data_IF_526757931614
#
_entry.id   IF_526757931614
#
_cell.length_a   1.000
_cell.length_b   1.000
_cell.length_c   1.000
_cell.angle_alpha   90.00
_cell.angle_beta   90.00
_cell.angle_gamma   90.00
#
_symmetry.space_group_name_H-M   'P 1'
#
loop_
_entity.id
_entity.type
_entity.pdbx_description
1 polymer ?
#
# COMPACT_ATOMS: atom_id res chain seq x y z
N UNK A 1 35.71 -13.86 -6.08
CA UNK A 1 33.98 -13.54 -6.32
C UNK A 1 34.13 -13.47 -7.45
N UNK A 2 33.01 -13.73 -8.13
CA UNK A 2 32.74 -13.42 -10.16
C UNK A 2 32.47 -12.25 -10.42
N UNK A 3 33.34 -11.08 -10.64
CA UNK A 3 33.26 -9.88 -10.87
C UNK A 3 31.93 -9.83 -11.89
N UNK A 4 31.45 -8.91 -12.23
CA UNK A 4 30.55 -8.66 -13.08
C UNK A 4 29.07 -9.59 -13.37
N UNK A 5 28.62 -10.09 -12.31
CA UNK A 5 27.20 -10.66 -11.97
C UNK A 5 25.58 -9.74 -12.29
N UNK A 6 25.53 -9.74 -13.95
CA UNK A 6 24.19 -8.64 -13.83
C UNK A 6 23.14 -9.32 -13.45
N UNK A 7 22.92 -10.66 -12.79
CA UNK A 7 21.72 -11.10 -12.66
C UNK A 7 21.06 -12.15 -11.41
N UNK A 8 20.39 -12.12 -10.35
CA UNK A 8 20.74 -13.21 -9.23
C UNK A 8 20.30 -14.21 -10.12
N UNK A 9 21.38 -15.21 -9.41
CA UNK A 9 21.31 -16.81 -10.15
C UNK A 9 20.20 -17.77 -9.42
N UNK A 10 19.46 -17.04 -8.18
CA UNK A 10 18.12 -17.98 -7.68
C UNK A 10 18.83 -19.34 -7.19
N UNK A 11 19.83 -20.08 -7.16
CA UNK A 11 20.01 -21.20 -7.47
C UNK A 11 19.44 -22.27 -8.22
N UNK A 12 19.01 -21.53 -9.38
CA UNK A 12 18.91 -22.75 -10.79
C UNK A 12 19.84 -22.76 -11.99
N UNK A 13 19.37 -23.46 -12.62
CA UNK A 13 20.51 -23.03 -14.50
C UNK A 13 19.59 -21.85 -15.00
N UNK A 14 20.74 -21.36 -15.83
CA UNK A 14 19.89 -20.47 -16.35
C UNK A 14 18.56 -20.70 -17.36
N UNK A 15 18.71 -21.96 -18.10
CA UNK A 15 17.38 -22.36 -18.38
C UNK A 15 16.28 -22.03 -17.76
N UNK A 16 16.14 -22.80 -16.83
CA UNK A 16 15.05 -23.04 -15.31
C UNK A 16 15.11 -21.71 -15.37
N UNK A 17 15.97 -20.64 -14.87
CA UNK A 17 15.67 -19.41 -14.31
C UNK A 17 15.09 -18.48 -15.13
N UNK A 18 15.35 -18.80 -16.29
CA UNK A 18 14.81 -17.90 -17.73
C UNK A 18 13.56 -18.27 -17.40
N UNK A 19 12.66 -19.10 -17.59
CA UNK A 19 11.13 -20.09 -17.55
C UNK A 19 10.68 -19.81 -16.37
N UNK A 20 11.21 -19.90 -15.33
CA UNK A 20 10.75 -19.10 -13.98
C UNK A 20 10.44 -17.38 -13.84
N UNK A 21 11.04 -16.79 -14.79
CA UNK A 21 11.25 -15.07 -14.80
C UNK A 21 10.05 -15.00 -15.95
N UNK A 22 10.07 -15.82 -16.74
CA UNK A 22 9.29 -15.76 -18.08
C UNK A 22 7.91 -16.08 -17.48
N UNK A 23 7.57 -16.86 -16.42
CA UNK A 23 5.95 -17.36 -15.70
C UNK A 23 5.72 -16.05 -14.93
N UNK A 24 6.76 -15.62 -14.07
CA UNK A 24 6.48 -14.47 -13.21
C UNK A 24 5.75 -13.54 -13.97
N UNK A 25 6.42 -12.51 -15.03
CA UNK A 25 6.14 -11.81 -16.03
C UNK A 25 4.62 -12.07 -16.57
N UNK A 26 4.61 -13.06 -16.95
CA UNK A 26 3.10 -14.01 -17.78
C UNK A 26 1.84 -13.55 -16.26
N UNK A 27 2.36 -14.36 -15.38
CA UNK A 27 1.34 -14.22 -14.51
C UNK A 27 1.25 -12.61 -13.98
N UNK A 28 2.63 -11.69 -14.48
CA UNK A 28 1.61 -10.01 -13.65
C UNK A 28 1.59 -9.81 -14.68
N UNK A 29 1.11 -10.05 -15.63
CA UNK A 29 0.22 -9.66 -16.74
C UNK A 29 -0.84 -10.20 -16.77
N UNK A 30 -1.34 -11.01 -16.42
CA UNK A 30 -2.68 -11.56 -16.57
C UNK A 30 -3.66 -11.32 -15.29
N UNK A 31 -2.50 -11.28 -13.96
CA UNK A 31 -3.21 -10.53 -12.66
C UNK A 31 -2.98 -9.23 -12.82
N UNK A 32 -1.91 -8.65 -13.46
CA UNK A 32 -1.92 -7.27 -13.01
C UNK A 32 -1.04 -6.54 -11.42
N UNK A 33 -0.88 -7.82 -10.60
CA UNK A 33 -0.58 -7.76 -9.11
C UNK A 33 0.06 -9.29 -9.02
N UNK A 34 0.75 -9.51 -8.65
CA UNK A 34 1.50 -10.81 -7.93
C UNK A 34 2.44 -10.75 -6.70
N UNK A 35 2.08 -11.88 -6.12
CA UNK A 35 2.92 -12.03 -4.60
C UNK A 35 4.40 -12.78 -4.71
N UNK A 36 5.67 -12.82 -4.23
CA UNK A 36 6.89 -13.00 -4.44
C UNK A 36 7.39 -12.77 -3.53
N UNK A 37 8.44 -13.56 -3.76
CA UNK A 37 10.25 -12.99 -2.66
C UNK A 37 10.50 -12.08 -3.37
N UNK A 38 11.00 -10.46 -2.32
CA UNK A 38 11.37 -9.48 -2.68
C UNK A 38 12.41 -9.50 -3.94
N UNK A 39 13.93 -10.74 -4.18
CA UNK A 39 14.75 -10.78 -5.03
C UNK A 39 14.07 -11.35 -6.55
N UNK A 40 13.04 -11.95 -6.34
CA UNK A 40 12.41 -12.61 -7.40
C UNK A 40 11.61 -11.47 -8.15
N UNK A 41 10.90 -10.24 -7.49
CA UNK A 41 10.04 -9.32 -7.41
C UNK A 41 10.77 -8.66 -8.51
N UNK A 42 11.77 -7.92 -8.02
CA UNK A 42 13.00 -7.03 -8.81
C UNK A 42 13.25 -7.39 -9.49
N UNK A 43 14.03 -9.04 -10.23
CA UNK A 43 14.26 -9.45 -11.45
C UNK A 43 13.30 -9.50 -12.52
N UNK A 44 12.02 -10.03 -11.90
CA UNK A 44 10.50 -9.42 -12.83
C UNK A 44 10.23 -8.38 -13.24
N UNK A 45 10.45 -7.64 -12.22
CA UNK A 45 9.85 -6.02 -12.69
C UNK A 45 10.82 -5.39 -13.72
N UNK A 46 12.15 -5.74 -13.94
CA UNK A 46 13.11 -5.64 -14.65
C UNK A 46 12.48 -6.10 -15.80
N UNK A 47 12.35 -7.10 -16.21
CA UNK A 47 11.86 -8.23 -17.34
C UNK A 47 10.43 -7.24 -18.22
N UNK A 48 9.76 -6.78 -16.76
CA UNK A 48 8.42 -6.49 -17.24
C UNK A 48 8.25 -5.19 -18.06
N UNK A 49 9.05 -4.45 -17.50
CA UNK A 49 9.62 -2.77 -17.91
C UNK A 49 10.06 -3.02 -19.75
N UNK A 50 10.48 -4.15 -19.71
CA UNK A 50 11.21 -4.37 -21.16
C UNK A 50 9.73 -5.13 -22.11
N UNK A 51 8.88 -5.55 -21.43
CA UNK A 51 7.83 -6.27 -22.06
C UNK A 51 6.78 -5.25 -22.47
N UNK A 52 6.86 -3.87 -21.35
CA UNK A 52 5.87 -3.01 -21.87
C UNK A 52 6.29 -1.87 -22.81
N UNK A 53 7.58 -1.47 -22.99
CA UNK A 53 8.05 -1.12 -23.44
C UNK A 53 7.88 -1.45 -25.31
N UNK A 54 7.97 -3.25 -25.15
CA UNK A 54 8.10 -3.34 -26.49
C UNK A 54 6.28 -3.23 -26.91
N UNK A 55 5.57 -3.47 -26.24
CA UNK A 55 4.22 -3.27 -26.23
C UNK A 55 3.19 -1.72 -26.77
N UNK A 56 4.31 -0.48 -25.90
CA UNK A 56 4.31 0.67 -26.54
C UNK A 56 4.92 1.32 -27.62
N UNK A 57 5.93 0.51 -28.12
CA UNK A 57 6.89 0.30 -29.78
C UNK A 57 5.56 -0.03 -30.75
N UNK A 58 4.99 -0.95 -30.50
CA UNK A 58 4.20 -1.52 -31.16
C UNK A 58 4.58 -2.16 -32.97
N UNK A 59 5.89 -2.08 -33.04
CA UNK A 59 6.47 -2.73 -34.20
C UNK A 59 6.55 -4.02 -34.60
N UNK A 60 6.58 -4.76 -36.19
CA UNK A 60 6.44 -6.20 -35.91
C UNK A 60 7.21 -6.92 -35.10
N UNK A 61 8.61 -5.99 -34.96
CA UNK A 61 9.46 -7.07 -34.50
C UNK A 61 9.20 -7.08 -32.79
N UNK A 62 8.85 -6.15 -32.12
CA UNK A 62 8.23 -6.03 -30.85
C UNK A 62 7.39 -7.10 -30.83
N UNK A 63 5.95 -7.16 -31.65
CA UNK A 63 5.39 -8.58 -31.48
C UNK A 63 6.13 -9.54 -31.62
N UNK A 64 6.68 -10.04 -32.24
CA UNK A 64 7.44 -11.32 -32.51
C UNK A 64 8.13 -11.47 -31.53
N UNK A 65 9.17 -10.68 -30.97
CA UNK A 65 10.04 -10.67 -29.22
C UNK A 65 8.85 -10.89 -28.23
N UNK A 66 7.45 -10.30 -27.90
CA UNK A 66 6.76 -10.16 -26.94
C UNK A 66 6.25 -12.05 -27.04
N UNK A 67 5.61 -12.19 -28.40
CA UNK A 67 5.42 -13.34 -28.42
C UNK A 67 6.09 -14.60 -28.16
N UNK A 68 7.65 -14.68 -28.49
CA UNK A 68 8.08 -15.23 -28.02
C UNK A 68 8.82 -15.18 -26.31
N UNK A 69 8.02 -14.52 -25.89
CA UNK A 69 8.73 -14.38 -24.46
C UNK A 69 7.72 -14.71 -23.24
N UNK A 70 6.33 -14.34 -24.09
CA UNK A 70 5.07 -14.80 -23.09
C UNK A 70 4.65 -15.96 -23.29
N UNK A 71 4.53 -16.66 -22.14
CA UNK A 71 3.73 -18.53 -22.22
C UNK A 71 2.99 -18.52 -22.45
N UNK A 72 1.72 -17.27 -22.42
CA UNK A 72 0.45 -17.44 -22.66
C UNK A 72 -0.20 -16.26 -24.26
N UNK A 73 -0.36 -16.78 -25.06
CA UNK A 73 -0.72 -15.84 -25.99
C UNK A 73 -1.58 -14.93 -26.46
N UNK A 74 -2.50 -15.19 -25.28
CA UNK A 74 -3.89 -15.07 -25.25
C UNK A 74 -3.33 -13.44 -24.72
N UNK A 75 -2.16 -13.50 -23.84
CA UNK A 75 -2.16 -11.73 -23.36
C UNK A 75 -1.55 -10.70 -24.61
N UNK A 76 -0.88 -11.71 -25.62
CA UNK A 76 -0.55 -10.89 -26.33
C UNK A 76 -1.56 -9.13 -26.87
N UNK A 77 -2.18 -9.55 -27.49
CA UNK A 77 -3.61 -8.60 -27.49
C UNK A 77 -3.57 -7.27 -26.01
N UNK A 78 -3.78 -7.96 -25.06
CA UNK A 78 -3.60 -7.11 -23.97
C UNK A 78 -2.82 -6.32 -23.92
N UNK A 79 -1.19 -6.55 -23.99
CA UNK A 79 0.06 -6.01 -24.15
C UNK A 79 -0.02 -4.49 -25.01
N UNK A 80 -0.27 -4.86 -26.32
CA UNK A 80 -0.46 -3.86 -27.51
C UNK A 80 -1.59 -2.84 -27.52
N UNK A 81 -2.58 -3.52 -26.71
CA UNK A 81 -3.52 -3.12 -26.67
C UNK A 81 -4.02 -2.00 -24.93
N UNK A 82 -4.56 -2.80 -24.16
CA UNK A 82 -4.76 -2.08 -22.72
C UNK A 82 -3.63 -2.00 -22.35
N UNK A 83 -2.19 -2.14 -22.12
CA UNK A 83 -1.14 -1.37 -21.50
C UNK A 83 -0.60 -0.74 -22.28
N UNK A 84 -0.48 -0.73 -23.67
CA UNK A 84 -0.06 0.23 -24.31
C UNK A 84 -0.39 1.71 -24.46
N UNK A 85 -2.12 1.70 -24.41
CA UNK A 85 -2.77 2.73 -24.21
C UNK A 85 -2.39 2.90 -22.38
N UNK A 86 -2.58 2.29 -21.25
CA UNK A 86 -2.51 2.62 -20.24
C UNK A 86 -1.24 3.38 -19.76
N UNK A 87 -0.09 3.21 -20.55
CA UNK A 87 1.08 3.55 -20.24
C UNK A 87 1.75 4.64 -21.57
N UNK A 88 1.00 4.97 -22.40
CA UNK A 88 1.09 5.95 -23.34
C UNK A 88 2.34 7.15 -23.24
N UNK A 89 1.57 7.67 -22.13
CA UNK A 89 2.59 8.73 -21.75
C UNK A 89 3.19 8.64 -20.67
N UNK A 90 3.92 7.74 -19.79
CA UNK A 90 4.38 7.51 -18.64
C UNK A 90 5.60 7.02 -19.44
N UNK A 91 6.52 7.70 -18.97
CA UNK A 91 8.55 7.36 -19.70
C UNK A 91 8.98 6.38 -18.77
N UNK A 92 8.53 4.78 -18.55
CA UNK A 92 9.12 3.81 -18.16
C UNK A 92 8.24 4.02 -16.28
N UNK A 93 9.07 2.68 -15.65
CA UNK A 93 8.20 2.84 -13.66
C UNK A 93 6.88 2.38 -14.23
N UNK A 94 7.04 1.71 -15.04
CA UNK A 94 5.43 0.93 -14.96
C UNK A 94 5.06 -0.03 -14.22
N UNK A 95 6.02 -1.15 -13.53
CA UNK A 95 6.10 -1.33 -12.13
C UNK A 95 5.64 -1.27 -10.74
N UNK A 96 5.28 -1.30 -9.58
CA UNK A 96 5.72 -1.12 -8.52
C UNK A 96 6.02 -2.31 -7.67
N UNK A 97 7.14 -2.20 -6.46
CA UNK A 97 7.02 -3.17 -5.60
C UNK A 97 7.01 -2.93 -4.30
N UNK A 98 6.39 -3.40 -3.70
CA UNK A 98 6.05 -3.32 -2.32
C UNK A 98 5.89 -4.03 -1.27
N UNK A 99 7.20 -4.14 -0.63
CA UNK A 99 7.86 -5.02 0.58
C UNK A 99 6.20 -5.48 1.64
N UNK A 100 6.18 -6.66 1.57
CA UNK A 100 5.39 -7.34 2.31
C UNK A 100 6.19 -8.20 3.43
N UNK A 101 6.28 -8.24 4.35
CA UNK A 101 7.51 -8.44 5.50
C UNK A 101 8.17 -9.28 4.93
N UNK A 102 8.70 -10.36 5.92
CA UNK A 102 8.72 -12.00 5.81
C UNK A 102 7.80 -13.38 5.32
N UNK A 103 7.99 -14.16 5.07
CA UNK A 103 7.35 -15.28 5.00
C UNK A 103 6.98 -16.25 6.21
N UNK A 104 6.36 -16.60 6.85
CA UNK A 104 6.28 -17.71 8.34
C UNK A 104 7.13 -18.92 7.80
N UNK A 105 7.83 -19.70 8.69
CA UNK A 105 8.50 -20.56 8.35
C UNK A 105 10.00 -20.27 7.92
N UNK A 106 10.21 -19.66 6.38
CA UNK A 106 11.34 -20.26 5.92
C UNK A 106 12.77 -18.10 6.07
N UNK A 107 11.32 -17.67 6.70
CA UNK A 107 11.50 -16.11 7.01
C UNK A 107 12.05 -15.09 5.77
N UNK A 108 11.71 -15.18 4.28
CA UNK A 108 11.77 -14.92 3.17
C UNK A 108 10.89 -13.88 2.94
N UNK A 109 12.35 -12.51 2.23
CA UNK A 109 11.59 -11.39 2.38
C UNK A 109 10.88 -11.33 1.04
N UNK A 110 9.10 -11.01 1.35
CA UNK A 110 8.68 -10.89 0.47
C UNK A 110 8.10 -9.57 0.06
N UNK A 111 7.81 -9.46 -1.29
CA UNK A 111 7.39 -8.40 -1.78
C UNK A 111 6.02 -8.26 -2.79
N UNK A 112 5.29 -7.80 -2.79
CA UNK A 112 4.21 -7.28 -4.06
C UNK A 112 4.51 -6.69 -5.23
N UNK A 113 4.32 -7.08 -5.99
CA UNK A 113 4.80 -6.91 -7.56
C UNK A 113 3.28 -6.42 -8.43
N UNK A 114 3.32 -5.23 -8.07
CA UNK A 114 2.17 -4.89 -9.58
C UNK A 114 2.05 -3.75 -10.62
N UNK A 115 1.60 -3.77 -11.43
CA UNK A 115 1.10 -2.92 -12.61
C UNK A 115 0.90 -1.82 -11.98
N UNK A 116 1.26 -0.41 -12.37
CA UNK A 116 1.01 0.59 -12.05
C UNK A 116 0.13 1.05 -12.76
N UNK A 117 -1.17 1.73 -11.83
CA UNK A 117 -2.34 2.29 -12.48
C UNK A 117 -3.43 1.06 -12.82
N UNK A 118 -3.33 0.33 -12.46
CA UNK A 118 -3.95 -0.82 -12.03
C UNK A 118 -5.60 -0.91 -11.46
N UNK A 119 -6.54 -1.54 -11.84
CA UNK A 119 -7.76 -1.92 -10.77
C UNK A 119 -8.00 -1.75 -9.40
N UNK A 120 -6.72 -2.52 -8.93
CA UNK A 120 -6.35 -3.20 -7.55
C UNK A 120 -5.28 -2.47 -7.08
N UNK A 121 -4.54 -1.12 -7.80
CA UNK A 121 -3.49 -0.41 -7.42
C UNK A 121 -3.55 -0.57 -5.45
N UNK A 122 -2.39 -1.24 -4.98
CA UNK A 122 -2.29 -0.88 -3.38
C UNK A 122 -1.33 0.67 -3.10
N UNK A 123 -1.23 1.27 -3.88
CA UNK A 123 -0.62 2.78 -3.79
C UNK A 123 -2.08 3.25 -3.62
N UNK A 124 -2.88 2.90 -4.65
CA UNK A 124 -4.23 4.00 -4.45
C UNK A 124 -5.30 3.90 -3.32
N UNK A 125 -5.41 2.26 -2.76
CA UNK A 125 -5.93 2.36 -2.12
C UNK A 125 -5.15 2.41 -0.51
N UNK A 126 -3.40 2.39 -0.16
CA UNK A 126 -3.29 2.58 0.83
C UNK A 126 -3.31 4.55 0.75
N UNK A 127 -3.02 5.23 -0.38
CA UNK A 127 -3.43 6.59 0.13
C UNK A 127 -5.07 7.47 0.15
N UNK A 128 -5.41 6.46 -0.47
CA UNK A 128 -6.90 6.63 0.01
C UNK A 128 -7.25 6.66 1.71
N UNK A 129 -7.12 5.35 2.26
CA UNK A 129 -7.04 5.10 3.53
C UNK A 129 -6.54 6.55 4.44
N UNK A 130 -5.00 6.59 3.94
CA UNK A 130 -4.74 7.95 4.78
C UNK A 130 -5.06 9.13 4.45
N UNK A 131 -5.88 9.34 3.55
CA UNK A 131 -6.25 10.76 3.62
C UNK A 131 -7.52 10.72 4.39
N UNK A 132 -8.21 9.66 4.00
CA UNK A 132 -9.77 9.74 4.67
C UNK A 132 -8.90 9.65 6.25
N UNK A 133 -8.32 8.97 6.72
CA UNK A 133 -7.99 9.32 8.35
C UNK A 133 -7.56 10.58 8.14
N UNK A 134 -6.58 11.14 7.59
CA UNK A 134 -6.43 12.49 7.83
C UNK A 134 -7.99 13.33 8.04
N UNK A 135 -8.39 13.87 7.35
CA UNK A 135 -9.76 14.05 7.13
C UNK A 135 -10.53 13.59 8.13
N UNK A 136 -10.90 12.71 8.35
CA UNK A 136 -11.13 12.43 9.36
C UNK A 136 -11.05 12.58 11.03
N UNK A 137 -9.56 12.63 11.32
CA UNK A 137 -8.74 13.51 12.37
C UNK A 137 -9.17 14.24 12.31
N UNK A 138 -8.79 15.29 11.29
CA UNK A 138 -9.39 16.85 11.32
C UNK A 138 -10.89 17.17 11.95
N UNK A 139 -11.62 16.00 11.19
CA UNK A 139 -13.21 16.69 11.69
C UNK A 139 -13.86 16.13 13.04
N UNK A 140 -13.09 15.17 13.47
CA UNK A 140 -13.21 14.97 15.00
C UNK A 140 -12.44 15.55 16.29
N UNK A 141 -11.44 16.67 15.59
CA UNK A 141 -11.16 17.39 16.49
C UNK A 141 -12.42 18.89 16.44
N UNK A 142 -13.40 18.94 15.90
CA UNK A 142 -14.27 19.89 15.59
C UNK A 142 -15.71 19.69 16.09
N UNK A 143 -15.83 18.58 15.58
CA UNK A 143 -17.41 18.09 15.57
C UNK A 143 -17.25 16.26 16.35
N UNK A 144 -18.62 15.65 16.80
CA UNK A 144 -18.78 14.88 17.88
C UNK A 144 -19.18 14.10 16.65
N UNK A 145 -18.46 12.44 16.86
CA UNK A 145 -18.62 11.68 16.32
C UNK A 145 -19.70 11.21 15.71
N UNK A 146 -21.27 11.49 16.68
CA UNK A 146 -22.33 10.90 16.35
C UNK A 146 -23.11 11.55 14.79
N UNK A 147 -22.12 13.42 15.07
CA UNK A 147 -22.21 14.32 14.04
C UNK A 147 -21.64 13.96 12.55
N UNK A 148 -21.10 13.59 12.59
CA UNK A 148 -20.29 13.13 11.21
C UNK A 148 -20.39 11.73 10.86
N UNK A 149 -21.26 10.79 11.56
CA UNK A 149 -21.31 9.37 11.17
C UNK A 149 -23.23 9.92 10.17
N UNK A 150 -23.55 11.26 11.11
CA UNK A 150 -25.19 11.80 10.00
C UNK A 150 -24.60 11.91 9.15
N UNK A 151 -23.60 12.85 8.92
CA UNK A 151 -23.45 14.06 7.62
C UNK A 151 -22.43 13.31 7.00
N UNK A 152 -21.77 11.94 7.02
CA UNK A 152 -20.53 11.87 6.43
C UNK A 152 -19.64 12.54 6.24
N UNK A 153 -18.49 11.68 5.20
CA UNK A 153 -17.43 13.05 5.43
C UNK A 153 -17.71 13.75 3.96
N UNK A 154 -18.12 14.34 3.85
CA UNK A 154 -18.37 15.48 2.51
C UNK A 154 -16.54 16.51 2.19
N UNK A 155 -16.89 16.63 1.00
CA UNK A 155 -15.17 17.67 0.57
C UNK A 155 -14.07 16.55 0.72
N UNK A 156 -14.39 15.32 0.29
CA UNK A 156 -12.96 14.42 -0.12
C UNK A 156 -12.61 14.87 -1.43
N UNK A 157 -13.01 14.95 -2.53
CA UNK A 157 -13.01 15.63 -3.63
C UNK A 157 -12.77 16.80 -3.44
N UNK A 158 -12.64 17.93 -3.38
CA UNK A 158 -11.97 19.40 -3.10
C UNK A 158 -10.68 19.14 -2.46
N UNK A 159 -10.35 18.35 -1.26
CA UNK A 159 -9.27 18.24 -0.69
C UNK A 159 -8.40 17.62 -1.57
N UNK A 160 -8.65 16.44 -2.23
CA UNK A 160 -8.09 16.14 -3.22
C UNK A 160 -7.55 16.99 -4.50
N UNK A 161 -8.84 17.58 -5.18
CA UNK A 161 -8.36 18.49 -6.23
C UNK A 161 -7.10 20.09 -5.35
N UNK A 162 -7.59 20.26 -4.49
CA UNK A 162 -6.88 21.23 -3.55
C UNK A 162 -5.71 20.56 -4.04
N UNK A 163 -4.41 19.40 -3.63
CA UNK A 163 -3.73 19.17 -3.11
C UNK A 163 -3.21 18.73 -4.16
N UNK A 164 -3.93 18.82 -5.32
CA UNK A 164 -3.21 18.31 -6.66
C UNK A 164 -2.85 19.30 -7.17
N UNK A 165 -3.55 20.72 -6.97
CA UNK A 165 -2.46 22.01 -7.66
C UNK A 165 -1.44 22.89 -6.94
N UNK A 166 -1.26 22.21 -5.56
CA UNK A 166 -0.33 22.05 -4.79
C UNK A 166 1.13 21.75 -5.57
N UNK A 167 2.07 23.04 -5.71
CA UNK A 167 3.61 22.71 -6.37
C UNK A 167 4.27 21.81 -5.34
N UNK A 168 5.10 21.27 -6.02
CA UNK A 168 6.16 20.60 -5.03
C UNK A 168 6.83 21.95 -4.27
N UNK A 169 7.27 21.88 -2.90
CA UNK A 169 7.30 22.57 -1.94
C UNK A 169 7.15 23.70 -1.61
N UNK A 170 5.21 23.86 -1.46
CA UNK A 170 4.68 24.46 -1.73
C UNK A 170 4.08 24.22 -0.04
N UNK A 171 4.46 25.34 1.17
CA UNK A 171 3.46 24.78 2.66
C UNK A 171 2.03 25.41 2.48
N UNK A 172 1.35 25.09 3.13
CA UNK A 172 0.11 25.06 3.20
C UNK A 172 -0.99 23.97 2.62
N UNK A 173 -0.92 22.60 2.12
CA UNK A 173 -1.69 21.82 2.23
C UNK A 173 -2.12 21.33 3.52
N UNK A 174 -3.74 20.65 3.50
CA UNK A 174 -4.24 20.66 4.38
C UNK A 174 -3.66 18.63 4.39
N UNK A 175 -3.40 18.15 3.88
CA UNK A 175 -2.85 16.92 4.10
C UNK A 175 -1.28 16.54 4.39
N UNK A 176 -0.59 15.65 5.58
CA UNK A 176 0.77 15.77 5.47
C UNK A 176 1.53 15.77 4.25
N UNK A 177 2.50 16.10 4.52
CA UNK A 177 3.57 16.23 3.34
C UNK A 177 3.58 15.10 2.52
N UNK A 178 4.10 13.94 3.60
CA UNK A 178 4.17 12.66 2.57
C UNK A 178 2.70 12.21 1.92
N UNK A 179 1.76 12.30 2.65
CA UNK A 179 0.21 11.74 1.98
C UNK A 179 0.07 12.60 0.55
N UNK A 180 0.12 14.02 0.44
CA UNK A 180 0.09 15.05 -0.51
C UNK A 180 0.95 14.33 -2.18
N UNK A 181 2.51 14.10 -1.09
CA UNK A 181 3.18 13.75 -2.17
C UNK A 181 2.35 12.34 -3.00
N UNK A 182 1.89 11.65 -2.72
CA UNK A 182 1.66 10.09 -2.82
C UNK A 182 0.63 10.24 -3.89
N UNK A 183 -0.34 11.24 -3.34
CA UNK A 183 -1.56 11.69 -4.00
C UNK A 183 -1.13 12.17 -5.25
N UNK A 184 0.05 13.23 -5.86
CA UNK A 184 0.60 14.19 -6.33
C UNK A 184 0.97 12.90 -7.65
N UNK A 185 1.17 12.10 -7.07
CA UNK A 185 2.58 10.87 -7.80
C UNK A 185 1.51 10.02 -8.66
N UNK A 186 0.15 9.47 -7.74
CA UNK A 186 -0.84 8.62 -8.28
C UNK A 186 -1.69 9.45 -9.19
N UNK A 187 -1.64 10.44 -9.24
CA UNK A 187 -2.32 11.70 -9.87
C UNK A 187 -1.98 12.32 -11.02
N UNK A 188 -0.37 11.85 -11.57
CA UNK A 188 0.06 12.96 -12.21
C UNK A 188 -0.41 11.95 -13.82
N UNK A 189 -0.17 10.92 -14.01
CA UNK A 189 -0.74 9.77 -15.33
C UNK A 189 -1.85 9.78 -15.59
N UNK A 190 -2.45 9.92 -14.03
CA UNK A 190 -4.08 9.45 -14.56
C UNK A 190 -5.20 10.16 -15.17
N UNK A 191 -6.33 9.78 -15.74
CA UNK A 191 -7.03 10.69 -16.47
C UNK A 191 -8.09 11.30 -15.82
N UNK A 192 -8.38 12.67 -16.12
CA UNK A 192 -9.30 13.54 -15.45
C UNK A 192 -10.21 13.50 -14.57
N UNK A 193 -11.15 12.22 -14.62
CA UNK A 193 -11.57 11.56 -13.38
C UNK A 193 -10.97 10.65 -12.28
N UNK A 194 -9.38 11.09 -12.45
CA UNK A 194 -9.34 10.04 -11.22
C UNK A 194 -9.35 10.81 -10.05
N UNK A 195 -9.00 12.12 -9.70
CA UNK A 195 -9.66 12.92 -8.66
C UNK A 195 -11.05 12.15 -8.01
N UNK A 196 -11.65 12.29 -8.63
CA UNK A 196 -13.26 12.49 -8.43
C UNK A 196 -13.51 10.52 -8.07
N UNK A 197 -12.80 9.84 -8.40
CA UNK A 197 -12.57 8.06 -8.68
C UNK A 197 -12.03 8.29 -6.97
N UNK A 198 -10.76 9.01 -6.74
CA UNK A 198 -10.29 8.78 -5.34
C UNK A 198 -11.25 9.24 -4.39
N UNK A 199 -11.76 10.53 -4.43
CA UNK A 199 -12.48 11.16 -3.39
C UNK A 199 -13.58 10.42 -3.10
N UNK A 200 -14.54 9.52 -4.35
CA UNK A 200 -15.46 8.68 -3.40
C UNK A 200 -15.17 7.44 -2.92
N UNK A 201 -13.41 6.79 -2.85
CA UNK A 201 -13.24 5.61 -2.26
C UNK A 201 -12.91 6.23 -1.20
N UNK A 202 -12.42 7.61 -0.35
CA UNK A 202 -11.91 7.96 -0.11
C UNK A 202 -12.93 7.85 1.15
N UNK A 203 -14.32 8.57 0.82
CA UNK A 203 -15.68 8.86 1.13
C UNK A 203 -16.14 7.21 1.72
N UNK A 204 -16.21 6.49 0.90
CA UNK A 204 -15.88 4.62 1.41
C UNK A 204 -15.40 4.14 2.08
N UNK A 205 -14.18 4.70 1.97
CA UNK A 205 -13.26 4.29 3.27
C UNK A 205 -13.80 4.49 5.22
N UNK A 206 -14.04 6.45 4.78
CA UNK A 206 -14.19 6.87 5.78
C UNK A 206 -15.83 6.61 6.20
N UNK A 207 -16.84 6.37 5.45
CA UNK A 207 -17.96 5.72 6.21
C UNK A 207 -18.06 3.93 6.70
N UNK A 208 -16.88 3.13 5.99
CA UNK A 208 -17.06 1.93 6.68
C UNK A 208 -16.20 2.26 7.70
N UNK A 209 -14.95 3.10 7.93
CA UNK A 209 -14.57 3.23 9.50
C UNK A 209 -15.29 3.59 10.64
N UNK A 210 -16.18 4.80 10.31
CA UNK A 210 -17.38 4.85 10.84
C UNK A 210 -18.33 3.98 11.17
N UNK A 211 -18.87 3.26 10.39
CA UNK A 211 -20.19 1.78 10.37
C UNK A 211 -19.66 1.12 11.20
N UNK A 212 -18.52 0.86 11.02
CA UNK A 212 -17.34 -0.54 12.17
C UNK A 212 -17.92 -0.53 13.42
N UNK A 213 -17.25 0.50 13.93
CA UNK A 213 -17.98 0.31 15.52
C UNK A 213 -19.17 0.59 15.35
N UNK A 214 -20.21 0.72 14.96
CA UNK A 214 -21.26 1.18 15.23
C UNK A 214 -22.47 -0.59 14.95
N UNK A 215 -21.80 -1.26 13.79
CA UNK A 215 -21.98 -2.54 13.22
C UNK A 215 -21.82 -3.47 14.70
N UNK A 216 -20.76 -3.40 15.36
CA UNK A 216 -20.21 -4.05 16.24
C UNK A 216 -20.78 -3.86 17.46
N UNK A 217 -21.31 -2.90 17.90
CA UNK A 217 -22.32 -2.71 18.66
C UNK A 217 -23.37 -2.92 18.92
N UNK A 218 -23.92 -3.01 17.45
CA UNK A 218 -25.20 -3.60 17.56
C UNK A 218 -25.36 -5.16 17.43
N UNK A 219 -24.55 -5.78 17.25
CA UNK A 219 -24.04 -7.43 16.60
C UNK A 219 -24.25 -7.54 18.41
N UNK A 220 -23.31 -7.15 19.30
CA UNK A 220 -23.29 -7.12 20.18
C UNK A 220 -24.30 -7.22 21.07
N UNK A 221 -25.61 -6.18 21.54
CA UNK A 221 -26.22 -5.78 21.76
C UNK A 221 -27.35 -6.49 21.47
N UNK A 222 -27.67 -7.18 20.36
CA UNK A 222 -28.33 -8.34 19.95
C UNK A 222 -27.73 -9.63 20.18
N UNK A 223 -26.25 -9.73 20.29
CA UNK A 223 -25.95 -11.07 20.69
C UNK A 223 -26.57 -11.62 22.74
N UNK A 224 -26.38 -9.88 23.13
CA UNK A 224 -26.35 -10.03 25.08
C UNK A 224 -28.26 -10.02 24.89
N UNK A 225 -28.83 -9.53 24.22
CA UNK A 225 -30.34 -10.36 24.04
C UNK A 225 -30.62 -11.76 24.05
N UNK A 226 -30.12 -12.14 23.61
CA UNK A 226 -30.37 -13.56 22.97
C UNK A 226 -30.09 -14.29 23.87
N UNK A 227 -29.31 -14.31 24.56
CA UNK A 227 -28.22 -14.35 26.05
C UNK A 227 -27.01 -13.41 27.02
N UNK A 228 -27.64 -13.73 28.06
CA UNK A 228 -27.60 -11.99 28.80
C UNK A 228 -26.05 -12.21 29.12
N UNK A 229 -25.60 -14.03 29.50
CA UNK A 229 -23.82 -14.32 29.68
C UNK A 229 -23.11 -14.14 28.79
N UNK A 230 -23.25 -13.71 27.35
CA UNK A 230 -22.47 -13.65 26.17
C UNK A 230 -21.50 -12.08 26.58
N UNK A 231 -20.53 -12.56 26.30
CA UNK A 231 -19.61 -11.29 26.85
C UNK A 231 -19.11 -10.86 25.76
N UNK A 232 -19.14 -9.57 25.25
CA UNK A 232 -18.37 -8.68 24.44
C UNK A 232 -17.15 -9.71 23.86
N UNK A 233 -16.94 -9.89 22.05
CA UNK A 233 -15.84 -10.45 22.08
C UNK A 233 -14.39 -9.71 22.14
N UNK A 234 -13.82 -10.33 23.04
CA UNK A 234 -12.80 -10.10 23.81
C UNK A 234 -11.51 -10.77 22.49
N UNK A 235 -10.79 -9.47 21.97
CA UNK A 235 -9.56 -10.07 21.28
C UNK A 235 -9.09 -11.15 21.98
N UNK A 236 -9.08 -12.03 21.46
CA UNK A 236 -8.05 -12.98 21.58
C UNK A 236 -6.82 -12.90 21.61
N UNK A 237 -5.65 -13.46 22.50
CA UNK A 237 -4.52 -13.60 22.42
C UNK A 237 -3.46 -13.75 20.86
N UNK A 238 -3.67 -13.18 19.99
CA UNK A 238 -2.67 -13.78 18.20
C UNK A 238 -4.05 -13.77 17.39
N UNK A 239 -5.49 -13.05 17.69
CA UNK A 239 -6.54 -12.75 16.81
C UNK A 239 -6.18 -11.40 16.40
N UNK A 240 -5.75 -11.39 14.36
CA UNK A 240 -6.63 -9.63 14.37
C UNK A 240 -7.46 -9.23 14.36
N UNK A 241 -7.52 -7.69 14.94
CA UNK A 241 -9.32 -7.24 14.93
C UNK A 241 -9.25 -6.81 13.24
N UNK A 242 -10.53 -6.63 12.72
CA UNK A 242 -11.21 -6.43 11.41
C UNK A 242 -10.51 -5.15 11.81
N UNK A 243 -10.07 -4.62 10.34
CA UNK A 243 -9.09 -3.50 9.98
C UNK A 243 -7.92 -3.58 10.07
N UNK A 244 -7.38 -4.63 10.46
CA UNK A 244 -5.88 -4.50 11.52
C UNK A 244 -4.99 -5.69 10.78
N UNK A 245 -3.59 -5.23 10.33
CA UNK A 245 -2.93 -6.44 10.28
C UNK A 245 -2.56 -6.79 11.07
N UNK A 246 -1.66 -6.89 12.24
CA UNK A 246 -1.18 -7.46 13.29
C UNK A 246 -2.11 -7.89 14.34
N UNK A 247 -1.83 -9.29 14.79
CA UNK A 247 -2.42 -9.71 15.79
C UNK A 247 -2.69 -8.79 17.54
N UNK A 248 -3.96 -8.69 17.98
CA UNK A 248 -3.49 -8.24 19.47
C UNK A 248 -3.17 -8.20 20.09
N UNK A 249 -2.12 -9.19 20.32
CA UNK A 249 -1.23 -9.75 21.23
C UNK A 249 0.10 -9.10 20.53
N UNK A 250 0.59 -8.26 19.08
CA UNK A 250 1.65 -7.34 18.57
C UNK A 250 1.23 -6.59 19.14
N UNK A 251 -0.71 -5.68 19.03
CA UNK A 251 -1.05 -4.57 19.20
C UNK A 251 -0.74 -4.43 20.96
N UNK A 252 -0.87 -5.65 21.63
CA UNK A 252 -1.03 -5.26 23.69
C UNK A 252 0.64 -5.19 23.90
N UNK A 253 1.45 -5.71 22.89
CA UNK A 253 2.92 -5.95 22.77
C UNK A 253 3.90 -4.65 22.56
N UNK A 254 3.13 -4.06 21.46
CA UNK A 254 3.39 -2.68 21.05
C UNK A 254 2.62 -1.45 20.85
N UNK A 255 2.86 -0.39 21.47
CA UNK A 255 2.19 1.22 21.42
C UNK A 255 1.29 1.78 21.90
N UNK A 256 0.66 1.11 23.49
CA UNK A 256 0.05 1.54 24.19
C UNK A 256 1.01 3.03 24.80
N UNK A 257 2.33 3.25 24.50
CA UNK A 257 3.46 4.17 25.22
C UNK A 257 3.73 4.39 23.62
N UNK A 258 3.95 5.86 23.23
CA UNK A 258 5.04 6.32 22.80
C UNK A 258 6.36 6.54 23.87
N UNK A 259 7.63 5.39 23.72
CA UNK A 259 8.50 6.09 24.10
C UNK A 259 8.88 7.51 23.93
N UNK A 260 8.40 8.53 24.58
CA UNK A 260 8.68 10.19 24.60
C UNK A 260 10.42 9.63 24.15
N UNK A 261 10.59 10.29 23.12
CA UNK A 261 12.16 10.41 22.68
C UNK A 261 12.63 11.22 23.46
N UNK A 262 13.03 10.65 24.56
CA UNK A 262 14.18 11.27 25.65
C UNK A 262 15.34 12.10 24.32
N UNK A 263 14.94 13.57 25.15
CA UNK A 263 15.48 14.23 23.88
C UNK A 263 17.31 14.19 23.62
N UNK A 264 17.40 14.14 22.02
CA UNK A 264 18.81 13.92 22.06
C UNK A 264 19.98 15.02 22.50
N UNK A 265 20.51 14.52 23.86
CA UNK A 265 21.53 15.66 23.81
C UNK A 265 22.86 14.66 24.18
N UNK A 266 23.90 14.58 23.03
CA UNK A 266 24.99 13.31 23.51
C UNK A 266 25.99 13.47 24.87
N UNK A 267 25.26 14.54 26.06
CA UNK A 267 26.17 14.33 27.21
C UNK A 267 25.55 13.09 28.11
N UNK A 268 26.63 12.72 28.91
CA UNK A 268 26.20 11.94 29.76
C UNK A 268 26.17 12.46 30.88
N UNK A 269 24.97 12.60 31.21
CA UNK A 269 23.89 13.32 32.39
C UNK A 269 24.52 12.54 34.00
N UNK A 270 24.17 12.73 34.72
CA UNK A 270 24.37 12.08 36.21
C UNK A 270 23.64 11.10 36.08
N UNK A 271 22.18 11.43 36.00
CA UNK A 271 20.94 10.67 36.31
C UNK A 271 20.75 9.86 35.06
N UNK A 272 21.79 9.59 34.27
CA UNK A 272 22.29 8.64 33.12
C UNK A 272 23.07 7.54 33.63
N UNK A 273 23.59 8.00 34.19
CA UNK A 273 25.28 6.62 34.58
C UNK A 273 25.23 6.33 35.93
N UNK A 274 24.30 6.53 36.86
CA UNK A 274 23.99 6.09 38.35
C UNK A 274 22.76 5.56 38.60
N UNK A 275 21.66 5.52 37.69
CA UNK A 275 20.36 4.60 37.73
C UNK A 275 19.40 4.95 39.24
N UNK A 276 19.89 5.48 40.12
CA UNK A 276 19.26 6.04 41.41
C UNK A 276 18.76 7.24 41.68
N UNK A 277 17.31 7.26 41.75
CA UNK A 277 16.68 8.70 42.78
C UNK A 277 17.09 9.74 44.13
N UNK A 278 18.24 9.89 43.76
CA UNK A 278 18.62 11.01 45.31
C UNK A 278 16.72 11.29 45.61
N UNK A 279 17.30 11.26 47.16
CA UNK A 279 15.54 11.51 47.59
C UNK A 279 16.57 12.62 47.95
N UNK A 280 15.84 14.40 47.88
CA UNK A 280 16.43 15.33 48.19
C UNK A 280 16.51 15.82 50.08
N UNK A 281 17.00 15.69 50.39
CA UNK A 281 17.31 16.73 52.00
C UNK A 281 17.00 18.24 51.18
#
# INVERSE_FOLDING_TARGET
MKHGVAFRKFSRTSSHRMLMLRNLVTSLFEHEQISTTLPKARDTARLAEKIITLGKKGDRAAHTRASAFLLQPSLVPKLFGTFAKRYADRPGGYTRIHKFGNRPGDNAPRAILELVDNPRDLRWEMTSRAIGWEMLQEKLKSQKPLSIINKGVEGAQEVVDAERRLKFGQSGGLLRPKTRWNLQKLLKFRDSSAPLKLGKKVGDYVDHLLATPVAFRSIHEEMKERNPQNRAPRPKAGQALPGETRPTLSLARGALARRETTSTSPVLSMKTVFGRKYKNA
#
